data_IF_413419081554
#
_entry.id   IF_413419081554
#
_cell.length_a   1.000
_cell.length_b   1.000
_cell.length_c   1.000
_cell.angle_alpha   90.00
_cell.angle_beta   90.00
_cell.angle_gamma   90.00
#
_symmetry.space_group_name_H-M   'P 1'
#
loop_
_entity.id
_entity.type
_entity.pdbx_description
1 polymer ?
#
# COMPACT_ATOMS: atom_id res chain seq x y z
N UNK A 1 5.02 -8.81 23.49
CA UNK A 1 4.71 -7.32 23.01
C UNK A 1 5.78 -6.49 23.61
N UNK A 2 6.64 -5.87 23.05
CA UNK A 2 7.18 -4.72 23.33
C UNK A 2 6.30 -3.91 23.65
N UNK A 3 6.40 -2.92 25.01
CA UNK A 3 5.91 -1.70 25.17
C UNK A 3 6.21 -0.60 24.21
N UNK A 4 5.00 -0.15 23.25
CA UNK A 4 4.67 0.66 22.51
C UNK A 4 5.11 2.20 23.22
N UNK A 5 4.61 2.47 24.14
CA UNK A 5 5.20 3.48 25.00
C UNK A 5 6.60 3.68 25.27
N UNK A 6 7.51 2.76 25.44
CA UNK A 6 8.53 2.80 26.05
C UNK A 6 9.31 2.15 24.93
N UNK A 7 9.52 2.55 23.47
CA UNK A 7 10.57 2.03 22.77
C UNK A 7 11.64 2.72 22.79
N UNK A 8 12.99 2.16 22.53
CA UNK A 8 14.14 2.50 22.23
C UNK A 8 14.39 2.60 20.60
N UNK A 9 14.27 3.40 19.94
CA UNK A 9 13.97 3.27 18.43
C UNK A 9 15.63 3.19 17.91
N UNK A 10 16.18 3.51 18.50
CA UNK A 10 17.77 3.69 17.81
C UNK A 10 18.58 2.09 18.31
N UNK A 11 18.22 1.42 19.69
CA UNK A 11 18.14 -0.19 20.16
C UNK A 11 17.71 -0.86 19.00
N UNK A 12 16.38 -1.42 18.69
CA UNK A 12 15.48 -1.65 17.89
C UNK A 12 16.36 -1.37 15.92
N UNK A 13 17.27 -0.35 15.92
CA UNK A 13 17.87 0.20 14.79
C UNK A 13 16.63 0.24 13.68
N UNK A 14 16.20 1.46 14.34
CA UNK A 14 14.66 2.18 13.41
C UNK A 14 15.54 3.09 12.31
N UNK A 15 14.98 2.89 11.35
CA UNK A 15 15.31 3.96 9.84
C UNK A 15 13.88 4.12 9.38
N UNK A 16 13.61 5.42 8.95
CA UNK A 16 12.66 6.11 8.40
C UNK A 16 13.05 6.88 6.93
N UNK A 17 12.49 6.63 6.14
CA UNK A 17 12.13 7.44 5.10
C UNK A 17 10.86 8.58 4.71
N UNK A 18 10.94 9.49 4.21
CA UNK A 18 9.99 9.99 3.24
C UNK A 18 9.60 10.10 1.92
N UNK A 19 8.82 9.81 0.92
CA UNK A 19 8.25 10.26 -0.34
C UNK A 19 7.43 11.39 0.04
N UNK A 20 7.54 12.33 -0.62
CA UNK A 20 6.71 13.64 0.01
C UNK A 20 6.31 14.19 -1.77
N UNK A 21 4.94 14.10 -1.80
CA UNK A 21 4.08 14.38 -3.42
C UNK A 21 3.30 15.47 -3.20
N UNK A 22 3.87 16.54 -3.72
CA UNK A 22 3.36 17.85 -3.94
C UNK A 22 3.10 18.62 -5.10
N UNK A 23 1.63 19.07 -5.29
CA UNK A 23 1.32 19.20 -6.67
C UNK A 23 1.77 20.92 -6.58
N UNK A 24 2.63 21.03 -7.90
CA UNK A 24 3.13 21.68 -8.68
C UNK A 24 1.91 22.71 -9.02
N UNK A 25 1.82 24.49 -8.71
CA UNK A 25 0.79 25.31 -9.30
C UNK A 25 1.34 25.83 -10.87
N UNK A 26 0.67 24.89 -11.51
CA UNK A 26 0.26 24.98 -12.83
C UNK A 26 -0.90 25.59 -13.50
N UNK A 27 -0.84 26.54 -14.89
CA UNK A 27 -2.08 27.04 -15.73
C UNK A 27 -2.57 25.77 -16.43
N UNK A 28 -1.65 24.78 -16.91
CA UNK A 28 -2.29 23.39 -17.13
C UNK A 28 -1.41 21.88 -16.77
N UNK A 29 -2.44 20.94 -17.45
CA UNK A 29 -1.54 19.71 -16.73
C UNK A 29 -0.05 19.45 -17.32
N UNK A 30 0.53 18.35 -16.86
CA UNK A 30 1.99 18.34 -17.24
C UNK A 30 2.35 17.54 -18.93
N UNK A 31 1.91 17.22 -19.30
CA UNK A 31 1.45 16.46 -20.70
C UNK A 31 0.40 16.74 -21.47
N UNK A 32 -1.10 17.64 -21.54
CA UNK A 32 -1.90 18.19 -21.87
C UNK A 32 -2.67 19.95 -21.63
N UNK A 33 -3.18 19.77 -22.72
CA UNK A 33 -3.36 21.46 -22.38
C UNK A 33 -4.79 21.80 -21.33
N UNK A 34 -5.23 21.02 -20.83
CA UNK A 34 -6.41 20.72 -19.68
C UNK A 34 -5.86 21.95 -18.90
N UNK A 35 -6.49 22.39 -17.79
CA UNK A 35 -6.49 23.19 -16.68
C UNK A 35 -6.61 22.59 -15.75
N UNK A 36 -5.94 23.12 -14.66
CA UNK A 36 -5.66 22.26 -13.56
C UNK A 36 -6.57 22.29 -12.34
N UNK A 37 -7.48 22.38 -12.32
CA UNK A 37 -9.09 22.65 -11.56
C UNK A 37 -9.66 20.81 -11.38
N UNK A 38 -9.94 20.99 -10.22
CA UNK A 38 -10.67 19.74 -9.48
C UNK A 38 -12.64 20.23 -10.08
N UNK A 39 -13.19 18.91 -10.33
CA UNK A 39 -14.52 18.96 -10.27
C UNK A 39 -14.87 18.25 -8.75
N UNK A 40 -16.04 19.15 -8.00
CA UNK A 40 -16.26 18.63 -7.09
C UNK A 40 -17.59 18.29 -6.98
N UNK A 41 -19.04 18.71 -7.96
CA UNK A 41 -20.15 18.21 -7.95
C UNK A 41 -19.89 17.04 -8.88
N UNK A 42 -20.05 15.69 -8.86
CA UNK A 42 -20.00 14.27 -9.37
C UNK A 42 -20.83 14.38 -10.67
N UNK A 43 -22.19 15.44 -10.30
CA UNK A 43 -23.11 15.74 -11.86
C UNK A 43 -22.91 16.62 -12.95
N UNK A 44 -21.58 16.67 -12.84
CA UNK A 44 -21.20 17.54 -13.71
C UNK A 44 -20.00 16.41 -14.55
N UNK A 45 -19.78 15.32 -13.98
CA UNK A 45 -19.22 14.08 -14.85
C UNK A 45 -20.47 13.86 -15.93
N UNK A 46 -19.69 14.02 -16.98
CA UNK A 46 -20.80 14.08 -18.16
C UNK A 46 -20.61 12.61 -18.94
N UNK A 47 -19.26 12.24 -19.04
CA UNK A 47 -18.99 11.04 -19.56
C UNK A 47 -17.94 9.75 -18.33
N UNK A 48 -18.55 8.45 -18.89
CA UNK A 48 -17.69 7.39 -18.13
C UNK A 48 -17.75 6.54 -19.19
N UNK A 49 -16.39 5.83 -18.81
CA UNK A 49 -16.47 4.64 -19.95
C UNK A 49 -15.13 3.38 -18.73
N UNK A 50 -15.18 2.45 -19.53
CA UNK A 50 -14.83 1.17 -17.81
C UNK A 50 -13.37 0.93 -18.81
N UNK A 51 -12.26 0.45 -18.45
CA UNK A 51 -10.98 -0.46 -18.85
C UNK A 51 -10.76 -1.83 -17.71
N UNK A 52 -10.35 -2.50 -18.11
CA UNK A 52 -9.43 -3.71 -17.57
C UNK A 52 -8.10 -3.48 -18.03
N UNK A 53 -7.28 -3.75 -16.54
CA UNK A 53 -5.50 -3.59 -16.80
C UNK A 53 -5.37 -5.09 -16.71
N UNK A 54 -3.66 -5.18 -17.97
CA UNK A 54 -3.09 -6.60 -18.02
C UNK A 54 -1.54 -5.84 -17.32
N UNK A 55 -1.26 -6.76 -17.09
CA UNK A 55 0.47 -7.32 -16.99
C UNK A 55 0.78 -7.41 -18.00
N UNK A 56 2.01 -6.37 -18.19
CA UNK A 56 3.00 -6.20 -19.56
C UNK A 56 4.43 -6.60 -19.15
N UNK A 57 5.45 -7.73 -19.79
CA UNK A 57 6.25 -7.84 -19.50
C UNK A 57 7.44 -6.61 -19.16
N UNK A 58 8.15 -6.68 -18.78
CA UNK A 58 9.34 -5.86 -18.45
C UNK A 58 10.45 -5.72 -19.41
N UNK A 59 11.58 -5.32 -19.45
CA UNK A 59 12.06 -4.92 -20.66
C UNK A 59 12.88 -6.21 -21.01
N UNK A 60 13.15 -7.02 -19.86
CA UNK A 60 14.20 -8.71 -20.02
C UNK A 60 13.18 -9.79 -20.20
N UNK A 61 11.74 -8.98 -20.58
CA UNK A 61 10.94 -10.15 -20.86
C UNK A 61 10.13 -11.08 -19.14
N UNK A 62 10.42 -10.58 -18.41
CA UNK A 62 9.11 -11.23 -17.17
C UNK A 62 8.58 -10.62 -16.87
N UNK A 63 7.27 -10.86 -16.23
CA UNK A 63 6.37 -9.94 -15.53
C UNK A 63 7.08 -9.45 -13.83
N UNK A 64 6.55 -8.61 -13.50
CA UNK A 64 6.47 -7.44 -12.13
C UNK A 64 5.46 -8.41 -11.03
N UNK A 65 6.10 -9.43 -10.00
CA UNK A 65 5.59 -9.81 -9.22
C UNK A 65 4.44 -9.20 -8.55
N UNK A 66 4.37 -8.08 -7.86
CA UNK A 66 3.69 -7.29 -8.24
C UNK A 66 2.47 -6.78 -8.80
N UNK A 67 2.47 -6.56 -9.64
CA UNK A 67 1.80 -6.44 -10.79
C UNK A 67 1.44 -7.53 -11.44
N UNK A 68 1.57 -8.75 -11.03
CA UNK A 68 0.50 -9.89 -10.71
C UNK A 68 -0.57 -10.44 -10.17
N UNK A 69 0.15 -10.00 -9.17
CA UNK A 69 -0.53 -9.68 -7.45
C UNK A 69 -1.90 -8.56 -7.86
N UNK A 70 -1.70 -7.41 -8.38
CA UNK A 70 -2.90 -6.68 -8.46
C UNK A 70 -3.71 -7.27 -9.62
N UNK A 71 -3.09 -7.37 -10.81
CA UNK A 71 -4.05 -8.21 -11.80
C UNK A 71 -4.86 -8.76 -11.34
N UNK A 72 -4.50 -10.20 -10.36
CA UNK A 72 -5.51 -10.80 -9.62
C UNK A 72 -6.69 -10.80 -8.58
N UNK A 73 -6.57 -9.42 -8.43
CA UNK A 73 -7.55 -8.86 -7.85
C UNK A 73 -8.73 -8.26 -8.53
N UNK A 74 -8.79 -8.31 -9.92
CA UNK A 74 -9.57 -8.53 -11.24
C UNK A 74 -10.07 -7.34 -10.72
N UNK A 75 -10.10 -6.19 -10.90
CA UNK A 75 -10.87 -4.85 -10.79
C UNK A 75 -11.48 -4.58 -12.10
N UNK A 76 -12.49 -3.89 -12.81
CA UNK A 76 -13.25 -2.93 -13.19
C UNK A 76 -12.87 -1.98 -13.10
N UNK A 77 -12.22 -1.09 -13.79
CA UNK A 77 -12.34 0.26 -13.55
C UNK A 77 -12.82 1.04 -14.18
N UNK A 78 -13.61 1.94 -13.54
CA UNK A 78 -14.80 3.17 -14.32
C UNK A 78 -14.49 4.39 -13.90
N UNK A 79 -14.05 4.77 -15.55
CA UNK A 79 -13.61 6.68 -15.32
C UNK A 79 -14.61 7.42 -15.28
N UNK A 80 -14.37 8.33 -14.87
CA UNK A 80 -15.39 9.50 -14.66
C UNK A 80 -14.55 10.92 -15.22
N UNK A 81 -15.27 11.43 -16.55
CA UNK A 81 -14.84 12.81 -17.31
C UNK A 81 -15.98 13.90 -17.20
N UNK A 82 -15.08 14.99 -17.33
CA UNK A 82 -15.98 15.91 -18.26
C UNK A 82 -14.73 16.91 -18.81
N UNK A 83 -15.79 17.34 -20.00
CA UNK A 83 -14.61 18.14 -21.09
C UNK A 83 -13.96 19.54 -20.57
N UNK A 84 -14.38 20.00 -19.22
CA UNK A 84 -14.24 21.46 -19.08
C UNK A 84 -12.38 21.29 -18.64
N UNK A 85 -12.09 19.76 -17.64
CA UNK A 85 -11.13 19.55 -17.54
C UNK A 85 -10.05 18.33 -17.96
N UNK A 86 -10.77 17.74 -18.34
CA UNK A 86 -10.28 15.98 -18.96
C UNK A 86 -10.59 16.24 -21.01
N UNK A 87 -9.45 16.09 -21.18
CA UNK A 87 -9.20 15.54 -22.22
C UNK A 87 -8.83 13.80 -23.30
N UNK A 88 -8.63 13.77 -24.61
CA UNK A 88 -8.65 12.48 -24.71
C UNK A 88 -7.14 11.79 -24.70
N UNK A 89 -6.45 12.79 -23.85
CA UNK A 89 -4.80 12.53 -23.13
C UNK A 89 -4.88 11.62 -22.03
N UNK A 90 -5.82 12.21 -21.19
CA UNK A 90 -6.27 11.51 -19.79
C UNK A 90 -7.14 10.76 -20.10
N UNK A 91 -7.83 9.86 -21.28
CA UNK A 91 -8.81 8.71 -21.21
C UNK A 91 -7.68 7.98 -21.95
N UNK A 92 -6.49 8.13 -22.26
CA UNK A 92 -5.38 7.14 -23.16
C UNK A 92 -5.97 7.08 -24.69
N UNK A 93 -6.33 7.76 -25.27
CA UNK A 93 -6.87 7.65 -26.71
C UNK A 93 -6.28 9.11 -27.27
N UNK A 94 -5.28 9.67 -26.86
CA UNK A 94 -3.91 10.42 -27.47
C UNK A 94 -2.64 10.75 -26.83
N UNK A 95 -2.07 10.59 -27.63
CA UNK A 95 -0.22 10.90 -27.44
C UNK A 95 -0.38 11.65 -26.49
N UNK A 96 1.29 11.88 -25.59
CA UNK A 96 1.49 12.69 -24.71
C UNK A 96 1.82 14.05 -25.87
N UNK A 97 1.22 15.64 -25.26
CA UNK A 97 1.63 16.77 -25.71
C UNK A 97 2.83 16.86 -25.10
N UNK A 98 3.71 17.74 -25.82
CA UNK A 98 4.95 18.39 -24.86
C UNK A 98 4.87 19.12 -23.76
N UNK A 99 6.05 18.61 -22.57
CA UNK A 99 5.49 18.76 -21.36
C UNK A 99 5.27 20.19 -20.98
N UNK A 100 4.94 20.76 -19.87
CA UNK A 100 4.79 21.91 -18.89
C UNK A 100 6.22 22.59 -18.77
N UNK A 101 6.86 23.45 -19.51
CA UNK A 101 7.98 23.75 -19.25
C UNK A 101 7.98 25.23 -17.99
N UNK A 102 6.72 25.19 -17.89
CA UNK A 102 6.58 25.73 -16.47
C UNK A 102 6.45 25.06 -15.12
N UNK A 103 6.01 23.82 -15.03
CA UNK A 103 6.38 22.90 -13.92
C UNK A 103 7.85 22.79 -13.97
N UNK A 104 8.23 22.29 -15.03
CA UNK A 104 9.61 21.67 -15.56
C UNK A 104 10.72 22.99 -14.66
N UNK A 105 10.73 24.24 -14.69
CA UNK A 105 11.69 25.36 -14.06
C UNK A 105 10.99 25.72 -12.71
N UNK A 106 10.08 25.24 -12.20
CA UNK A 106 9.73 25.19 -10.93
C UNK A 106 9.98 23.89 -10.22
N UNK A 107 10.06 23.22 -10.76
CA UNK A 107 11.03 21.51 -10.16
C UNK A 107 12.41 21.82 -10.15
N UNK A 108 12.81 22.56 -10.92
CA UNK A 108 14.52 23.06 -10.69
C UNK A 108 14.82 24.41 -9.90
N UNK A 109 13.65 25.19 -9.97
CA UNK A 109 14.03 25.96 -8.44
C UNK A 109 13.70 25.44 -7.09
N UNK A 110 13.00 24.06 -7.09
CA UNK A 110 12.26 23.23 -5.97
C UNK A 110 13.96 22.68 -5.61
N UNK A 111 14.78 22.23 -6.86
CA UNK A 111 15.44 21.63 -6.23
C UNK A 111 16.79 22.28 -5.92
N UNK A 112 16.85 23.96 -6.26
CA UNK A 112 17.75 24.68 -5.25
C UNK A 112 17.28 25.09 -3.88
N UNK A 113 16.02 24.75 -4.05
CA UNK A 113 15.96 25.34 -2.39
C UNK A 113 16.07 23.75 -1.27
N UNK A 114 16.28 22.83 -2.34
CA UNK A 114 17.14 21.60 -1.53
C UNK A 114 17.77 21.43 -1.58
N UNK A 115 18.89 22.49 -1.60
CA UNK A 115 20.22 22.15 -2.32
C UNK A 115 20.82 20.70 -2.88
N UNK A 116 19.91 20.63 -4.08
CA UNK A 116 20.58 19.17 -4.80
C UNK A 116 22.06 20.38 -5.69
N UNK A 117 22.87 18.98 -6.11
CA UNK A 117 23.79 19.48 -6.96
C UNK A 117 23.87 18.60 -7.83
N UNK A 118 23.13 17.75 -8.19
CA UNK A 118 23.06 16.74 -9.22
C UNK A 118 22.23 17.33 -10.21
N UNK A 119 21.41 17.92 -11.26
CA UNK A 119 20.80 18.46 -12.01
C UNK A 119 20.63 17.75 -13.06
N UNK A 120 19.69 17.15 -13.68
CA UNK A 120 19.44 16.13 -15.13
C UNK A 120 19.62 18.04 -15.98
N UNK A 121 20.69 17.48 -17.22
CA UNK A 121 20.75 18.31 -18.23
C UNK A 121 20.02 18.28 -19.09
N UNK A 122 19.35 17.11 -19.32
CA UNK A 122 18.57 16.35 -20.61
C UNK A 122 17.48 15.83 -19.46
N UNK A 123 16.69 16.18 -19.80
CA UNK A 123 15.23 15.33 -18.93
C UNK A 123 14.51 14.20 -20.13
N UNK A 124 15.08 12.99 -19.94
CA UNK A 124 14.09 11.77 -20.32
C UNK A 124 13.04 11.64 -19.35
N UNK A 125 11.82 11.61 -20.01
CA UNK A 125 10.57 11.05 -19.35
C UNK A 125 10.81 9.39 -19.82
N UNK A 126 10.10 9.18 -18.19
CA UNK A 126 9.91 7.64 -18.09
C UNK A 126 8.18 7.23 -17.69
N UNK A 127 8.15 6.10 -17.88
CA UNK A 127 6.74 5.27 -17.48
C UNK A 127 6.94 4.44 -16.08
N UNK A 128 6.37 4.41 -14.98
CA UNK A 128 6.51 3.79 -13.75
C UNK A 128 4.99 3.56 -13.71
N UNK A 129 5.16 1.81 -13.85
CA UNK A 129 4.29 1.14 -14.05
C UNK A 129 2.71 0.94 -12.78
N UNK A 130 1.29 1.43 -13.27
CA UNK A 130 0.54 1.08 -12.10
C UNK A 130 -0.87 0.35 -12.79
N UNK A 131 -0.87 -0.28 -11.82
CA UNK A 131 -2.34 -1.63 -12.84
C UNK A 131 -3.35 -1.30 -11.93
N UNK A 132 -3.51 -0.39 -10.99
CA UNK A 132 -4.04 -0.16 -9.55
C UNK A 132 -5.53 0.49 -10.24
N UNK A 133 -5.23 0.63 -12.04
CA UNK A 133 -6.09 1.82 -12.36
C UNK A 133 -6.19 3.47 -11.53
N UNK A 134 -5.61 3.74 -10.96
CA UNK A 134 -5.06 5.63 -10.84
C UNK A 134 -4.96 5.93 -11.79
N UNK A 135 -4.42 5.22 -13.23
CA UNK A 135 -3.99 5.97 -14.27
C UNK A 135 -3.95 5.14 -15.70
N UNK A 136 -5.00 5.85 -16.43
CA UNK A 136 -5.68 5.21 -17.50
C UNK A 136 -4.90 4.76 -18.67
N UNK A 137 -3.47 4.88 -18.81
CA UNK A 137 -2.66 4.75 -19.24
C UNK A 137 -1.94 3.32 -19.19
N UNK A 138 -1.87 2.93 -17.24
CA UNK A 138 -1.19 1.76 -16.73
C UNK A 138 0.06 2.13 -16.39
N UNK A 139 0.51 3.55 -16.51
CA UNK A 139 2.04 4.06 -16.34
C UNK A 139 1.72 5.50 -15.83
N UNK A 140 2.53 6.13 -14.97
CA UNK A 140 2.45 7.53 -14.32
C UNK A 140 3.71 7.72 -15.75
N UNK A 141 4.14 9.07 -16.15
CA UNK A 141 5.02 9.70 -16.90
C UNK A 141 5.63 10.73 -15.94
N UNK A 142 6.69 10.19 -15.64
CA UNK A 142 7.85 10.65 -14.22
C UNK A 142 9.28 11.07 -15.30
N UNK A 143 9.82 11.98 -14.17
CA UNK A 143 11.57 12.25 -14.71
C UNK A 143 11.82 13.21 -13.38
N UNK A 144 13.38 13.18 -13.57
CA UNK A 144 14.31 13.35 -12.33
C UNK A 144 14.63 14.61 -12.82
N UNK A 145 14.35 15.93 -12.12
CA UNK A 145 14.68 17.42 -11.98
C UNK A 145 16.42 17.31 -11.48
N UNK A 146 16.57 16.82 -10.81
CA UNK A 146 17.86 16.75 -9.68
C UNK A 146 17.91 15.59 -8.69
N UNK A 147 19.24 15.54 -8.64
CA UNK A 147 19.98 14.55 -7.05
C UNK A 147 20.64 15.07 -6.26
N UNK A 148 21.15 14.43 -5.01
CA UNK A 148 22.00 14.77 -4.24
C UNK A 148 21.96 15.77 -3.42
N UNK A 149 20.27 16.26 -2.87
CA UNK A 149 20.33 16.97 -1.81
C UNK A 149 19.92 17.09 -0.77
N UNK A 150 19.70 17.96 -0.07
CA UNK A 150 19.15 17.78 1.71
C UNK A 150 18.48 18.90 2.35
N UNK A 151 18.08 18.45 3.61
CA UNK A 151 17.62 19.29 4.80
C UNK A 151 17.92 19.21 6.18
N UNK A 152 18.05 20.84 6.79
CA UNK A 152 18.57 20.57 7.76
C UNK A 152 17.74 19.63 9.58
N UNK A 153 18.10 19.36 9.62
CA UNK A 153 17.32 18.22 10.52
C UNK A 153 18.08 18.17 12.35
N UNK A 154 17.93 18.64 13.40
CA UNK A 154 18.03 18.74 14.54
C UNK A 154 20.00 19.19 14.90
N UNK A 155 20.22 19.73 14.07
CA UNK A 155 21.97 20.08 13.94
C UNK A 155 22.87 19.16 13.13
N UNK A 156 22.25 17.68 12.07
CA UNK A 156 22.46 17.26 11.16
C UNK A 156 21.42 17.51 10.15
N UNK A 157 22.25 16.83 9.02
CA UNK A 157 22.04 16.80 7.21
C UNK A 157 20.92 15.83 7.39
N UNK A 158 19.55 15.64 6.57
CA UNK A 158 19.00 14.55 6.10
C UNK A 158 19.51 14.42 4.72
N UNK A 159 19.66 13.59 3.71
CA UNK A 159 19.81 13.53 2.17
C UNK A 159 18.19 13.55 1.73
N UNK A 160 18.34 14.53 0.66
CA UNK A 160 17.23 13.95 -0.56
C UNK A 160 18.08 13.49 -1.65
N UNK A 161 17.63 11.75 -1.83
CA UNK A 161 18.34 11.13 -2.62
C UNK A 161 17.78 11.43 -4.32
N UNK A 162 16.94 11.95 -4.46
CA UNK A 162 15.81 12.45 -5.54
C UNK A 162 15.11 13.10 -5.40
N UNK A 163 14.82 14.10 -6.19
CA UNK A 163 13.73 15.05 -6.96
C UNK A 163 13.00 14.90 -8.13
N UNK A 164 11.66 14.50 -8.15
CA UNK A 164 11.09 14.19 -9.57
C UNK A 164 10.11 14.96 -9.50
N UNK A 165 9.82 15.00 -10.80
CA UNK A 165 8.15 15.92 -11.32
C UNK A 165 7.55 14.88 -12.41
N UNK A 166 6.40 14.92 -11.78
CA UNK A 166 5.04 13.36 -12.49
C UNK A 166 3.92 14.04 -12.19
N UNK A 167 3.02 12.97 -13.25
CA UNK A 167 1.49 12.98 -13.46
C UNK A 167 1.14 12.90 -12.11
N UNK A 168 0.72 13.69 -11.60
CA UNK A 168 -0.82 13.11 -10.48
C UNK A 168 -1.84 12.17 -10.71
N UNK A 169 -2.06 11.35 -10.16
CA UNK A 169 -2.88 10.06 -10.66
C UNK A 169 -4.32 10.43 -10.08
N UNK A 170 -5.21 10.01 -10.56
CA UNK A 170 -7.22 10.04 -10.71
C UNK A 170 -7.62 10.44 -9.45
N UNK A 171 -8.29 10.92 -9.12
CA UNK A 171 -9.02 10.77 -7.89
C UNK A 171 -9.72 9.47 -7.77
N UNK A 172 -9.48 8.88 -6.74
CA UNK A 172 -10.71 7.61 -6.71
C UNK A 172 -11.93 8.25 -5.92
N UNK A 173 -13.13 7.63 -6.11
CA UNK A 173 -14.26 7.68 -6.30
C UNK A 173 -14.94 6.41 -4.87
N UNK A 174 -15.55 6.80 -3.82
CA UNK A 174 -16.53 5.84 -3.69
C UNK A 174 -15.76 4.61 -2.76
N UNK A 175 -15.23 4.25 -1.55
CA UNK A 175 -14.14 3.86 -1.11
C UNK A 175 -14.67 2.87 -0.03
N UNK A 176 -16.17 2.44 -0.02
CA UNK A 176 -16.69 1.70 0.94
C UNK A 176 -17.09 0.10 0.80
N UNK A 177 -16.56 -0.26 -0.56
CA UNK A 177 -16.74 -2.05 -0.78
C UNK A 177 -15.94 -2.27 -1.96
N UNK A 178 -14.59 -3.28 -1.60
CA UNK A 178 -14.06 -4.05 -2.52
C UNK A 178 -14.29 -5.40 -2.80
N UNK A 179 -15.66 -5.80 -2.29
CA UNK A 179 -16.56 -6.98 -3.07
C UNK A 179 -16.88 -6.69 -4.26
N UNK A 180 -17.48 -5.51 -4.94
CA UNK A 180 -17.88 -5.55 -6.02
C UNK A 180 -16.89 -5.85 -7.26
N UNK A 181 -15.63 -5.85 -6.78
CA UNK A 181 -14.48 -5.79 -7.70
C UNK A 181 -14.35 -4.66 -8.79
N UNK A 182 -15.07 -3.46 -8.11
CA UNK A 182 -15.21 -2.17 -9.64
C UNK A 182 -14.90 -1.09 -8.57
N UNK A 183 -13.87 -0.15 -9.41
CA UNK A 183 -13.22 1.15 -8.80
C UNK A 183 -13.51 2.01 -9.47
N UNK A 184 -13.84 3.53 -8.81
CA UNK A 184 -14.10 4.76 -9.88
C UNK A 184 -13.13 5.55 -9.81
N UNK A 185 -12.90 5.85 -10.67
CA UNK A 185 -11.80 7.35 -10.79
C UNK A 185 -12.36 8.64 -11.65
N UNK A 186 -12.31 9.76 -11.00
CA UNK A 186 -12.50 10.97 -11.74
C UNK A 186 -10.98 11.66 -12.10
N UNK A 187 -11.41 11.43 -13.37
CA UNK A 187 -9.80 12.18 -14.40
C UNK A 187 -9.37 13.67 -13.92
N UNK A 188 -10.09 14.45 -13.14
CA UNK A 188 -10.21 15.69 -13.37
C UNK A 188 -8.67 16.45 -12.57
N UNK A 189 -7.92 15.33 -11.50
CA UNK A 189 -6.68 15.40 -11.22
C UNK A 189 -5.99 14.50 -11.82
N UNK A 190 -6.17 13.70 -12.71
CA UNK A 190 -4.51 12.86 -13.41
C UNK A 190 -4.08 13.85 -14.60
N UNK A 191 -2.56 14.07 -14.22
CA UNK A 191 -1.73 14.90 -15.03
C UNK A 191 -1.99 16.18 -14.44
N UNK A 192 -2.21 16.23 -13.54
CA UNK A 192 -1.85 17.57 -12.73
C UNK A 192 0.07 17.40 -12.39
N UNK A 193 0.60 18.80 -12.45
CA UNK A 193 1.76 18.40 -12.52
C UNK A 193 2.48 18.10 -10.80
N UNK A 194 2.94 17.12 -10.62
CA UNK A 194 3.76 17.04 -9.14
C UNK A 194 5.22 16.48 -8.93
N UNK A 195 5.35 17.19 -7.88
CA UNK A 195 6.86 16.74 -7.72
C UNK A 195 7.20 15.98 -6.08
N UNK A 196 7.96 14.38 -6.33
CA UNK A 196 8.22 14.15 -5.75
C UNK A 196 9.43 13.76 -4.60
N UNK A 197 9.71 14.68 -3.59
CA UNK A 197 10.65 14.64 -3.15
C UNK A 197 11.26 13.49 -2.15
N UNK A 198 11.97 12.47 -2.62
CA UNK A 198 12.33 10.98 -1.64
C UNK A 198 13.76 11.59 -0.54
N UNK A 199 13.53 11.46 0.68
CA UNK A 199 14.80 11.32 1.66
C UNK A 199 15.63 9.90 1.72
N UNK A 200 16.74 10.08 1.87
CA UNK A 200 17.56 8.91 2.35
C UNK A 200 16.79 8.35 3.66
N UNK A 201 16.48 7.21 3.93
CA UNK A 201 15.79 6.48 5.09
C UNK A 201 16.84 6.00 5.69
N UNK A 202 17.82 5.47 5.68
CA UNK A 202 18.99 5.80 6.90
C UNK A 202 19.43 6.81 7.60
N UNK A 203 19.27 8.37 6.96
CA UNK A 203 19.68 9.21 7.61
C UNK A 203 18.68 9.48 9.06
N UNK A 204 17.45 9.01 9.02
CA UNK A 204 15.95 9.50 9.91
C UNK A 204 16.32 8.20 11.19
N UNK A 205 17.13 8.33 12.51
CA UNK A 205 16.42 7.35 13.06
C UNK A 205 15.81 7.23 14.84
N UNK A 206 15.03 8.43 14.69
CA UNK A 206 13.79 8.10 15.16
C UNK A 206 12.70 9.35 14.63
N UNK A 207 11.41 8.96 15.26
CA UNK A 207 10.65 9.79 15.10
C UNK A 207 10.36 10.95 15.10
N UNK A 208 11.29 11.17 16.12
CA UNK A 208 11.10 13.03 16.29
C UNK A 208 12.12 13.71 14.45
N UNK A 209 12.96 12.88 14.55
CA UNK A 209 13.78 13.30 13.36
C UNK A 209 12.99 13.39 11.94
N UNK A 210 12.44 11.98 11.82
CA UNK A 210 11.37 12.30 10.93
C UNK A 210 10.03 13.17 10.58
N UNK A 211 9.32 13.60 12.04
CA UNK A 211 8.49 14.53 11.88
C UNK A 211 8.81 16.01 11.32
N UNK A 212 10.36 16.54 12.07
CA UNK A 212 11.14 17.74 11.58
C UNK A 212 11.94 17.42 10.25
N UNK A 213 12.23 16.16 10.10
CA UNK A 213 12.32 16.19 8.29
C UNK A 213 10.89 16.39 7.41
N UNK A 214 9.66 16.34 7.72
CA UNK A 214 8.76 16.38 6.70
C UNK A 214 8.30 18.14 7.22
N UNK A 215 8.54 18.18 8.46
CA UNK A 215 8.53 20.08 8.63
C UNK A 215 9.46 20.95 7.69
N UNK A 216 10.50 20.41 7.71
CA UNK A 216 11.16 20.94 6.70
C UNK A 216 11.15 20.86 5.60
N UNK A 217 10.75 19.80 4.71
CA UNK A 217 10.45 19.65 3.59
C UNK A 217 8.81 20.33 3.37
N UNK A 218 8.10 20.50 4.09
CA UNK A 218 7.05 21.10 3.95
C UNK A 218 7.19 23.04 4.03
N UNK A 219 8.29 23.35 4.44
CA UNK A 219 8.48 24.64 5.07
C UNK A 219 9.29 25.36 3.74
N UNK A 220 10.13 24.09 2.61
CA UNK A 220 10.36 24.61 1.66
C UNK A 220 9.16 25.07 0.68
N UNK A 221 8.54 23.36 0.40
CA UNK A 221 7.42 23.88 -0.27
C UNK A 221 6.70 25.19 -0.16
N UNK A 222 5.98 25.61 1.20
CA UNK A 222 5.71 26.57 1.52
C UNK A 222 6.09 27.90 0.83
N UNK A 223 7.37 28.03 0.94
CA UNK A 223 8.18 29.45 1.52
C UNK A 223 8.47 29.52 -0.56
N UNK A 224 9.17 28.17 -1.19
CA UNK A 224 8.96 28.64 -2.55
C UNK A 224 7.67 28.65 -3.14
N UNK A 225 6.60 29.20 -2.61
CA UNK A 225 5.21 29.21 -3.24
C UNK A 225 4.70 28.91 -4.88
N UNK A 226 5.51 27.53 -4.49
CA UNK A 226 5.77 26.97 -6.36
C UNK A 226 4.39 25.54 -5.68
N UNK A 227 4.21 25.54 -4.25
CA UNK A 227 3.42 24.19 -4.16
C UNK A 227 1.71 24.73 -4.34
N UNK A 228 1.01 23.90 -4.57
CA UNK A 228 -0.98 24.03 -4.30
C UNK A 228 -1.38 24.36 -3.15
N UNK A 229 -2.11 24.93 -2.60
CA UNK A 229 -2.62 24.82 -1.42
C UNK A 229 -4.02 24.60 -1.34
N UNK A 230 -4.54 23.61 -0.25
CA UNK A 230 -5.98 23.05 0.02
C UNK A 230 -5.21 21.51 0.35
N UNK A 231 -6.97 21.22 1.08
CA UNK A 231 -6.89 19.94 0.94
C UNK A 231 -6.30 18.73 -0.04
N UNK A 232 -5.77 17.50 -0.28
CA UNK A 232 -5.07 16.52 -0.48
C UNK A 232 -4.10 17.06 -1.74
N UNK A 233 -3.72 18.46 -1.78
CA UNK A 233 -2.44 18.68 -2.60
C UNK A 233 -1.32 18.58 -1.97
N UNK A 234 -0.47 17.74 -0.79
CA UNK A 234 0.21 17.33 -0.69
C UNK A 234 -0.38 15.65 -0.06
N UNK A 235 1.09 14.44 -0.68
CA UNK A 235 0.81 13.37 0.10
C UNK A 235 1.96 12.93 0.66
N UNK A 236 2.19 12.22 1.58
CA UNK A 236 3.11 11.45 2.46
C UNK A 236 3.23 10.12 2.30
N UNK A 237 4.22 9.59 1.99
CA UNK A 237 4.38 7.96 1.98
C UNK A 237 5.89 7.73 2.56
N UNK A 238 5.51 7.28 3.51
CA UNK A 238 6.73 7.06 4.78
C UNK A 238 7.28 5.58 4.67
N UNK A 239 8.38 5.09 4.70
CA UNK A 239 9.07 3.99 4.30
C UNK A 239 9.83 3.94 6.07
N UNK A 240 9.63 2.78 6.66
CA UNK A 240 9.38 2.11 8.27
C UNK A 240 10.87 0.72 8.22
N UNK A 241 11.80 0.91 8.61
CA UNK A 241 12.06 -0.72 8.61
C UNK A 241 13.06 -0.74 10.33
N UNK A 242 13.20 -1.58 10.70
CA UNK A 242 13.98 -1.78 12.02
C UNK A 242 14.87 -3.44 11.93
N UNK A 243 15.68 -3.14 12.84
CA UNK A 243 16.92 -4.55 12.37
C UNK A 243 16.31 -6.10 12.76
N UNK A 244 16.39 -7.10 11.52
CA UNK A 244 15.92 -8.15 11.54
C UNK A 244 14.19 -8.11 10.81
N UNK A 245 13.66 -6.76 10.33
CA UNK A 245 12.39 -6.78 9.93
C UNK A 245 13.12 -5.95 8.36
N UNK A 246 12.20 -5.62 7.83
CA UNK A 246 12.03 -4.95 6.29
C UNK A 246 10.96 -3.64 5.95
N UNK A 247 12.04 -3.29 5.04
CA UNK A 247 11.09 -2.28 4.68
C UNK A 247 9.32 -1.96 4.14
N UNK A 248 8.76 -0.99 4.89
CA UNK A 248 7.53 -1.17 4.45
C UNK A 248 7.36 0.28 4.14
N UNK A 249 6.46 0.77 3.11
CA UNK A 249 5.65 1.83 2.86
C UNK A 249 4.36 2.05 3.12
N UNK A 250 4.37 2.68 4.52
CA UNK A 250 2.76 3.15 4.33
C UNK A 250 2.43 4.92 4.25
N UNK A 251 1.33 4.51 3.46
CA UNK A 251 0.77 5.63 2.51
C UNK A 251 -0.43 6.28 3.28
N UNK A 252 -0.43 7.56 2.52
CA UNK A 252 -1.83 8.14 3.24
C UNK A 252 -1.35 8.97 4.33
N UNK A 253 -0.26 9.34 4.93
CA UNK A 253 -0.28 9.97 5.95
C UNK A 253 -0.47 11.15 5.71
N UNK A 254 -1.53 11.97 5.98
CA UNK A 254 -1.21 13.42 5.89
C UNK A 254 -1.22 13.91 7.03
N UNK A 255 -1.38 13.67 8.00
CA UNK A 255 -1.07 14.43 9.67
C UNK A 255 0.17 13.89 10.25
N UNK A 256 0.74 14.83 10.20
CA UNK A 256 2.34 15.23 11.04
C UNK A 256 2.00 14.83 12.35
N UNK A 257 0.81 15.07 13.19
CA UNK A 257 0.80 14.53 14.08
C UNK A 257 0.61 12.93 14.97
N UNK A 258 0.40 12.23 13.95
CA UNK A 258 -0.03 10.92 13.81
C UNK A 258 1.40 9.46 13.57
N UNK A 259 2.18 10.94 13.15
CA UNK A 259 3.24 10.10 12.57
C UNK A 259 4.38 9.80 13.67
N UNK A 260 4.27 9.62 15.07
CA UNK A 260 4.72 8.99 16.35
C UNK A 260 3.99 7.38 16.74
N UNK A 261 2.66 8.10 16.47
CA UNK A 261 1.95 6.81 16.64
C UNK A 261 2.28 5.46 15.91
N UNK A 262 2.33 5.95 14.79
CA UNK A 262 1.96 5.20 13.31
C UNK A 262 3.80 4.32 13.57
N UNK A 263 5.06 5.17 13.48
CA UNK A 263 5.83 4.46 13.78
C UNK A 263 6.17 4.01 14.89
N UNK A 264 5.64 4.03 16.26
CA UNK A 264 5.68 3.33 17.40
C UNK A 264 4.70 1.73 16.97
N UNK A 265 3.36 1.65 16.36
CA UNK A 265 2.56 0.99 16.13
C UNK A 265 3.31 -0.03 15.04
N UNK A 266 4.30 0.25 13.65
CA UNK A 266 4.93 -0.05 12.90
C UNK A 266 6.09 -1.09 13.26
N UNK A 267 6.54 -0.57 14.42
CA UNK A 267 7.63 -0.78 15.33
C UNK A 267 7.49 -1.76 15.41
N UNK A 268 6.42 -1.67 16.69
CA UNK A 268 5.62 -3.27 17.22
C UNK A 268 5.43 -4.26 16.26
N UNK A 269 4.50 -3.86 14.86
CA UNK A 269 4.21 -5.24 14.45
C UNK A 269 5.31 -5.59 13.91
N UNK A 270 6.81 -4.98 13.78
CA UNK A 270 7.73 -5.31 12.64
C UNK A 270 8.30 -6.69 13.92
N UNK A 271 8.49 -5.93 15.08
CA UNK A 271 9.41 -6.77 16.40
C UNK A 271 8.38 -7.95 16.62
N UNK A 272 6.92 -8.05 16.63
CA UNK A 272 6.12 -9.37 17.05
C UNK A 272 6.39 -10.10 15.67
N UNK A 273 6.35 -9.59 14.59
CA UNK A 273 6.48 -11.02 13.44
C UNK A 273 7.69 -11.18 13.10
N UNK A 274 9.06 -10.85 13.48
CA UNK A 274 10.25 -11.37 14.13
C UNK A 274 10.03 -12.38 14.92
N UNK A 275 9.59 -11.90 16.22
CA UNK A 275 9.19 -13.01 17.30
C UNK A 275 8.04 -14.30 16.91
N UNK A 276 7.30 -13.83 15.92
CA UNK A 276 6.64 -15.29 15.24
C UNK A 276 7.62 -16.18 14.63
N UNK A 277 8.31 -14.92 13.41
CA UNK A 277 9.20 -15.80 12.91
C UNK A 277 9.93 -16.97 13.94
N UNK A 278 10.67 -16.36 15.07
CA UNK A 278 11.50 -17.39 15.45
C UNK A 278 10.88 -18.07 16.31
N UNK A 279 9.47 -18.29 16.98
CA UNK A 279 8.98 -19.25 17.58
C UNK A 279 8.11 -20.04 16.36
N UNK A 280 7.95 -20.35 15.42
CA UNK A 280 7.71 -20.84 13.83
C UNK A 280 9.02 -21.31 14.01
N UNK A 281 10.31 -20.96 13.81
CA UNK A 281 11.55 -21.72 13.60
C UNK A 281 11.81 -22.66 15.16
N UNK A 282 11.43 -22.44 15.98
CA UNK A 282 11.67 -23.24 17.04
C UNK A 282 10.59 -23.96 17.59
N UNK A 283 9.43 -24.15 16.43
CA UNK A 283 8.30 -25.40 16.58
C UNK A 283 8.74 -26.16 15.52
N UNK A 284 9.94 -25.86 14.71
CA UNK A 284 10.19 -26.74 13.43
C UNK A 284 8.99 -26.59 12.24
N UNK A 285 8.66 -25.31 12.60
CA UNK A 285 7.80 -25.18 10.85
C UNK A 285 8.38 -24.71 9.82
N UNK A 286 8.53 -25.40 8.59
CA UNK A 286 8.59 -25.65 7.40
C UNK A 286 7.83 -24.91 6.28
N UNK A 287 7.90 -24.61 5.24
CA UNK A 287 7.32 -24.35 4.19
C UNK A 287 6.15 -25.51 3.39
N UNK A 288 6.70 -26.28 3.82
CA UNK A 288 6.12 -27.94 3.43
C UNK A 288 5.09 -28.38 4.55
N UNK A 289 4.71 -27.76 5.73
CA UNK A 289 4.26 -28.04 6.52
C UNK A 289 2.63 -27.79 5.74
N UNK A 290 2.67 -26.77 5.04
CA UNK A 290 1.67 -25.98 4.68
C UNK A 290 1.19 -26.50 3.26
N UNK A 291 0.73 -27.93 3.33
CA UNK A 291 -0.40 -28.12 1.87
C UNK A 291 -1.59 -27.44 1.72
N UNK A 292 -2.18 -27.18 0.27
CA UNK A 292 -3.30 -26.96 -0.05
C UNK A 292 -4.52 -27.60 -0.39
N UNK A 293 -4.61 -28.43 0.91
CA UNK A 293 -5.41 -29.44 1.36
C UNK A 293 -6.85 -28.32 2.09
N UNK A 294 -8.37 -28.30 1.22
CA UNK A 294 -9.11 -27.47 1.66
C UNK A 294 -10.19 -28.96 1.90
N UNK A 295 -10.97 -28.37 2.87
CA UNK A 295 -12.33 -29.35 3.72
C UNK A 295 -13.34 -28.47 3.60
N UNK A 296 -14.29 -29.29 2.65
CA UNK A 296 -15.75 -28.49 2.91
C UNK A 296 -16.13 -29.00 3.93
N UNK A 297 -16.48 -27.71 4.51
CA UNK A 297 -17.38 -27.66 6.05
C UNK A 297 -18.92 -27.21 6.14
N UNK A 298 -19.29 -27.12 4.82
CA UNK A 298 -20.72 -26.54 4.32
C UNK A 298 -21.81 -27.08 5.44
N UNK A 299 -21.51 -28.19 5.26
CA UNK A 299 -22.65 -29.48 5.88
C UNK A 299 -23.25 -28.98 7.18
N UNK A 300 -22.46 -28.40 7.68
CA UNK A 300 -22.13 -27.88 9.17
C UNK A 300 -22.81 -26.89 9.55
N UNK A 301 -23.00 -25.95 9.15
CA UNK A 301 -23.57 -24.32 8.80
C UNK A 301 -25.01 -24.91 8.12
N UNK A 302 -25.89 -24.30 8.54
CA UNK A 302 -27.22 -24.26 7.88
C UNK A 302 -27.22 -23.12 7.01
N UNK A 303 -26.41 -22.47 6.21
CA UNK A 303 -26.21 -21.62 4.82
C UNK A 303 -26.12 -21.74 3.31
N UNK A 304 -27.07 -21.51 2.75
CA UNK A 304 -26.32 -21.61 1.24
C UNK A 304 -24.73 -20.77 0.77
N UNK A 305 -24.63 -20.21 1.52
CA UNK A 305 -23.19 -20.13 1.73
C UNK A 305 -22.15 -21.35 1.64
N UNK A 306 -21.27 -21.62 1.05
CA UNK A 306 -20.12 -22.37 1.31
C UNK A 306 -19.18 -22.17 2.47
N UNK A 307 -18.88 -23.08 2.56
CA UNK A 307 -17.57 -23.09 4.43
C UNK A 307 -16.52 -23.66 3.73
N UNK A 308 -15.18 -23.41 3.71
CA UNK A 308 -13.97 -24.26 3.51
C UNK A 308 -12.87 -24.24 4.87
N UNK A 309 -12.35 -24.75 5.09
CA UNK A 309 -11.27 -24.78 6.34
C UNK A 309 -10.08 -25.51 5.57
N UNK A 310 -8.83 -25.29 6.19
CA UNK A 310 -7.37 -25.34 6.34
C UNK A 310 -7.21 -25.92 7.67
N UNK A 311 -6.42 -26.88 8.18
CA UNK A 311 -5.59 -26.89 9.10
C UNK A 311 -3.95 -26.21 8.90
N UNK A 312 -3.66 -25.62 9.96
CA UNK A 312 -2.18 -24.86 9.90
C UNK A 312 -1.53 -25.53 11.09
N UNK A 313 -0.51 -26.55 10.82
CA UNK A 313 0.38 -27.38 11.44
C UNK A 313 1.31 -26.42 12.39
N UNK A 314 1.08 -26.74 13.65
CA UNK A 314 1.85 -26.25 14.73
C UNK A 314 1.59 -24.52 14.85
N UNK A 315 0.23 -24.34 14.21
CA UNK A 315 0.42 -22.53 14.71
C UNK A 315 -0.33 -22.14 15.66
N UNK A 316 -1.31 -23.05 16.50
CA UNK A 316 -2.09 -22.62 17.43
C UNK A 316 -1.01 -21.40 18.44
N UNK A 317 -2.20 -21.13 18.73
CA UNK A 317 -1.86 -19.56 19.54
C UNK A 317 -0.77 -18.92 18.71
N UNK A 318 -0.46 -18.87 17.80
CA UNK A 318 0.49 -17.76 16.69
C UNK A 318 -0.70 -16.58 16.32
N UNK A 319 -1.98 -17.40 15.76
CA UNK A 319 -2.90 -16.35 14.84
C UNK A 319 -3.66 -15.35 16.19
N UNK A 320 -4.07 -15.70 17.25
CA UNK A 320 -4.33 -15.19 18.58
C UNK A 320 -2.98 -13.74 18.67
N UNK A 321 -1.56 -13.89 18.30
CA UNK A 321 -0.86 -12.76 18.60
C UNK A 321 -1.42 -11.39 18.18
N UNK A 322 -1.45 -10.58 19.33
CA UNK A 322 -1.59 -9.26 18.62
C UNK A 322 -0.34 -8.46 18.20
N UNK A 323 -0.26 -8.13 17.06
CA UNK A 323 0.36 -7.66 16.16
C UNK A 323 0.81 -6.29 16.04
N UNK A 324 -0.44 -5.62 16.48
CA UNK A 324 -0.94 -4.10 16.70
C UNK A 324 -1.97 -4.08 17.32
N UNK A 325 -2.23 -2.85 17.94
CA UNK A 325 -3.23 -2.43 18.78
C UNK A 325 -4.53 -3.04 18.65
N UNK A 326 -4.89 -3.83 19.00
CA UNK A 326 -6.56 -4.26 18.79
C UNK A 326 -6.57 -5.55 17.85
N UNK A 327 -5.47 -5.83 17.02
CA UNK A 327 -4.89 -6.56 15.96
C UNK A 327 -4.28 -7.54 15.63
N UNK A 328 -4.39 -8.82 15.74
CA UNK A 328 -3.75 -10.22 15.70
C UNK A 328 -3.33 -10.68 14.58
N UNK A 329 -2.21 -11.59 14.49
CA UNK A 329 -1.76 -12.39 13.09
C UNK A 329 -2.86 -12.62 12.00
N UNK A 330 -3.98 -13.35 12.77
CA UNK A 330 -4.97 -13.85 11.82
C UNK A 330 -5.70 -12.93 11.41
N UNK A 331 -5.86 -11.56 11.64
CA UNK A 331 -6.20 -10.53 10.99
C UNK A 331 -5.20 -9.95 9.99
N UNK A 332 -4.19 -9.47 10.34
CA UNK A 332 -3.08 -9.64 9.33
C UNK A 332 -3.47 -10.82 7.84
N UNK A 333 -3.20 -11.37 8.54
CA UNK A 333 -3.21 -12.74 7.39
C UNK A 333 -4.33 -12.30 6.49
N UNK A 334 -5.62 -12.13 7.12
CA UNK A 334 -6.89 -12.38 6.38
C UNK A 334 -6.99 -10.52 5.69
N UNK A 335 -6.25 -9.74 6.11
CA UNK A 335 -5.97 -8.18 5.46
C UNK A 335 -5.76 -8.47 3.67
N UNK A 336 -4.57 -9.45 3.55
CA UNK A 336 -3.64 -9.96 2.19
C UNK A 336 -4.76 -10.79 1.26
N UNK A 337 -5.25 -11.71 1.92
CA UNK A 337 -6.32 -12.89 1.66
C UNK A 337 -7.56 -11.99 1.04
N UNK A 338 -8.15 -10.95 1.85
CA UNK A 338 -9.55 -10.46 1.86
C UNK A 338 -9.18 -9.62 0.28
N UNK A 339 -8.39 -8.78 0.04
CA UNK A 339 -7.76 -7.57 -1.01
C UNK A 339 -7.43 -8.30 -2.23
N UNK A 340 -7.09 -9.60 -1.96
CA UNK A 340 -6.78 -10.51 -3.33
C UNK A 340 -7.61 -11.44 -3.97
N UNK A 341 -8.11 -12.06 -2.66
CA UNK A 341 -9.68 -13.12 -3.25
C UNK A 341 -11.15 -12.30 -2.85
N UNK A 342 -11.22 -11.21 -2.30
CA UNK A 342 -12.22 -10.56 -2.32
C UNK A 342 -13.64 -11.43 -1.20
N UNK A 343 -13.19 -11.93 -0.70
CA UNK A 343 -13.82 -12.80 0.47
C UNK A 343 -13.61 -11.81 1.53
N UNK A 344 -14.85 -10.80 2.44
CA UNK A 344 -14.53 -9.79 3.51
C UNK A 344 -13.51 -10.82 4.58
N UNK A 345 -13.18 -10.00 5.51
CA UNK A 345 -12.04 -10.59 6.90
C UNK A 345 -12.98 -11.11 7.67
N UNK A 346 -14.25 -10.44 7.63
CA UNK A 346 -15.33 -11.03 8.54
C UNK A 346 -16.10 -12.28 8.10
N UNK A 347 -15.69 -12.73 6.89
CA UNK A 347 -16.02 -14.16 6.55
C UNK A 347 -14.78 -14.90 6.52
N UNK A 348 -13.88 -14.54 7.49
CA UNK A 348 -12.73 -15.83 8.04
C UNK A 348 -12.77 -15.59 9.45
N UNK A 349 -12.21 -17.27 9.77
CA UNK A 349 -12.38 -17.39 11.23
C UNK A 349 -10.73 -18.58 11.46
N UNK A 350 -10.40 -17.92 12.64
CA UNK A 350 -8.56 -18.60 12.80
C UNK A 350 -9.56 -19.25 14.27
N UNK A 351 -8.97 -20.34 14.77
CA UNK A 351 -8.88 -21.32 15.73
C UNK A 351 -8.50 -20.81 16.92
N UNK A 352 -7.25 -19.65 17.38
CA UNK A 352 -7.62 -18.93 18.40
C UNK A 352 -8.16 -17.96 18.64
N UNK A 353 -9.16 -17.84 18.21
CA UNK A 353 -10.63 -16.62 18.54
C UNK A 353 -11.60 -17.10 18.98
N UNK A 354 -11.56 -18.18 19.30
CA UNK A 354 -12.32 -19.37 19.85
C UNK A 354 -12.97 -18.69 21.23
N UNK A 355 -11.90 -18.40 22.15
CA UNK A 355 -11.89 -17.86 23.33
C UNK A 355 -12.37 -16.84 23.25
N UNK A 356 -13.32 -16.14 24.43
CA UNK A 356 -13.87 -15.20 25.11
C UNK A 356 -13.31 -13.78 24.74
N UNK A 357 -12.20 -14.21 25.61
CA UNK A 357 -11.08 -12.81 25.83
C UNK A 357 -9.72 -12.66 24.11
N UNK A 358 -10.19 -13.16 23.05
CA UNK A 358 -9.22 -12.99 21.69
C UNK A 358 -9.23 -11.68 21.38
N UNK A 359 -7.89 -11.05 21.30
CA UNK A 359 -8.23 -10.17 20.15
C UNK A 359 -9.07 -10.20 18.91
N UNK A 360 -9.22 -10.86 18.41
CA UNK A 360 -10.10 -10.76 17.25
C UNK A 360 -11.60 -10.15 17.78
N UNK A 361 -12.23 -11.27 18.21
CA UNK A 361 -13.41 -10.91 18.61
C UNK A 361 -13.57 -9.51 19.47
N UNK A 362 -12.60 -8.74 20.20
CA UNK A 362 -13.03 -7.47 20.63
C UNK A 362 -12.16 -6.45 19.35
N UNK A 363 -11.63 -6.85 18.24
CA UNK A 363 -10.79 -5.68 16.94
C UNK A 363 -12.19 -5.44 16.52
N UNK A 364 -11.33 -4.31 15.60
CA UNK A 364 -12.90 -3.28 14.84
C UNK A 364 -13.63 -4.30 14.02
N UNK A 365 -12.69 -5.62 14.13
CA UNK A 365 -12.90 -6.49 12.46
C UNK A 365 -13.29 -7.96 13.30
N UNK A 366 -14.37 -8.33 14.17
CA UNK A 366 -14.57 -9.47 14.60
C UNK A 366 -15.28 -10.66 13.28
N UNK A 367 -14.99 -11.67 13.21
CA UNK A 367 -15.64 -12.74 12.36
C UNK A 367 -17.07 -12.75 12.65
N UNK A 368 -17.74 -13.16 11.54
CA UNK A 368 -19.39 -12.86 11.79
C UNK A 368 -19.65 -14.32 11.65
N UNK A 369 -18.80 -15.42 11.86
CA UNK A 369 -19.01 -17.24 11.49
C UNK A 369 -19.07 -17.22 13.39
N UNK A 370 -20.49 -17.10 13.33
CA UNK A 370 -21.10 -17.64 14.36
C UNK A 370 -20.56 -19.16 15.17
N UNK A 371 -19.18 -18.99 14.97
CA UNK A 371 -18.71 -20.29 15.83
C UNK A 371 -19.13 -20.94 17.23
N UNK A 372 -19.68 -21.36 17.89
CA UNK A 372 -20.14 -21.83 19.34
C UNK A 372 -19.39 -22.61 19.44
N UNK A 373 -19.42 -23.30 21.10
CA UNK A 373 -18.69 -24.57 21.42
C UNK A 373 -18.96 -25.68 20.85
N UNK A 374 -20.10 -25.81 20.77
CA UNK A 374 -21.08 -27.06 19.93
C UNK A 374 -20.44 -27.49 18.34
N UNK A 375 -20.33 -25.95 17.48
CA UNK A 375 -19.57 -26.01 16.40
C UNK A 375 -18.46 -26.50 16.34
N UNK A 376 -17.41 -25.68 17.04
CA UNK A 376 -15.91 -25.76 17.31
C UNK A 376 -15.59 -27.29 17.56
N UNK A 377 -16.32 -27.98 17.70
CA UNK A 377 -15.94 -29.32 18.62
C UNK A 377 -16.66 -30.31 17.46
N UNK A 378 -17.38 -29.92 16.48
CA UNK A 378 -17.68 -30.60 15.24
C UNK A 378 -16.96 -30.62 14.30
N UNK A 379 -16.31 -29.04 14.09
CA UNK A 379 -15.17 -28.75 13.07
C UNK A 379 -13.62 -29.54 13.99
N UNK A 380 -13.26 -29.17 14.74
CA UNK A 380 -12.32 -30.55 15.31
C UNK A 380 -12.33 -31.67 14.88
N UNK A 381 -14.12 -32.68 14.98
CA UNK A 381 -14.07 -33.91 14.90
C UNK A 381 -13.67 -34.46 13.32
N UNK A 382 -14.24 -33.29 12.74
CA UNK A 382 -14.15 -33.52 11.18
C UNK A 382 -12.30 -33.24 10.78
N UNK A 383 -11.82 -32.02 10.90
CA UNK A 383 -10.38 -31.61 10.44
C UNK A 383 -9.64 -32.58 11.67
N UNK A 384 -9.76 -32.89 12.42
CA UNK A 384 -8.97 -33.76 13.32
C UNK A 384 -7.76 -33.07 13.38
N UNK A 385 -7.30 -31.83 14.15
CA UNK A 385 -6.20 -30.99 14.23
C UNK A 385 -5.56 -31.75 15.45
N UNK A 386 -4.00 -31.93 15.27
CA UNK A 386 -3.50 -32.26 16.41
C UNK A 386 -3.16 -31.10 17.54
N UNK A 387 -3.01 -31.54 18.87
CA UNK A 387 -2.54 -30.78 19.67
C UNK A 387 -2.56 -29.11 19.52
N UNK A 388 -0.90 -28.85 18.84
CA UNK A 388 -0.95 -27.94 18.22
C UNK A 388 -0.93 -27.18 16.93
N UNK A 389 -2.16 -27.71 16.42
CA UNK A 389 -2.31 -27.15 15.26
C UNK A 389 -4.10 -26.21 15.18
N UNK A 390 -3.17 -25.31 14.53
CA UNK A 390 -5.00 -24.56 14.35
C UNK A 390 -5.62 -24.67 13.21
N UNK A 391 -6.40 -24.30 13.00
CA UNK A 391 -7.39 -23.80 11.64
C UNK A 391 -7.73 -22.90 11.24
N UNK A 392 -8.34 -22.77 9.98
CA UNK A 392 -8.66 -21.22 9.23
C UNK A 392 -9.98 -22.05 8.84
N UNK A 393 -11.34 -20.76 9.06
CA UNK A 393 -12.67 -21.32 8.08
C UNK A 393 -12.87 -19.82 7.46
N UNK A 394 -13.42 -20.42 6.14
CA UNK A 394 -13.50 -18.67 5.44
C UNK A 394 -15.08 -19.32 4.59
N UNK A 395 -15.64 -18.27 4.91
CA UNK A 395 -17.21 -18.42 4.22
C UNK A 395 -17.08 -17.71 2.71
N UNK A 396 -18.02 -18.47 1.78
CA UNK A 396 -18.23 -17.86 0.73
C UNK A 396 -18.61 -18.27 -0.66
N UNK A 397 -18.01 -17.84 -1.70
CA UNK A 397 -17.99 -18.74 -2.96
C UNK A 397 -17.20 -20.18 -3.13
N UNK A 398 -17.24 -21.46 -3.87
CA UNK A 398 -16.39 -22.09 -3.52
C UNK A 398 -15.13 -21.72 -4.07
N UNK A 399 -15.23 -21.19 -5.52
CA UNK A 399 -13.97 -20.56 -6.21
C UNK A 399 -13.38 -19.33 -5.31
N UNK A 400 -13.92 -18.20 -4.68
CA UNK A 400 -13.42 -17.28 -3.95
C UNK A 400 -12.77 -17.52 -2.55
N UNK A 401 -13.68 -18.86 -1.72
CA UNK A 401 -13.06 -19.32 -0.53
C UNK A 401 -11.32 -20.12 -0.66
N UNK A 402 -11.71 -21.36 -2.19
CA UNK A 402 -10.27 -21.49 -2.14
C UNK A 402 -9.22 -20.70 -2.14
N UNK A 403 -9.79 -19.93 -3.13
CA UNK A 403 -8.47 -18.38 -3.47
C UNK A 403 -8.19 -17.60 -1.98
N UNK A 404 -8.78 -17.22 -1.54
CA UNK A 404 -8.65 -17.21 0.15
C UNK A 404 -7.54 -17.56 0.98
N UNK A 405 -8.21 -19.24 1.18
CA UNK A 405 -7.61 -20.42 1.87
C UNK A 405 -6.40 -20.20 1.00
N UNK A 406 -5.96 -20.37 -0.39
CA UNK A 406 -4.83 -20.17 -0.94
C UNK A 406 -3.69 -18.95 -0.59
N UNK A 407 -4.10 -17.72 -0.25
CA UNK A 407 -3.37 -16.47 0.12
C UNK A 407 -3.22 -16.60 1.72
N UNK A 408 -3.89 -16.99 2.00
CA UNK A 408 -4.02 -17.39 3.50
C UNK A 408 -2.44 -18.03 3.67
N UNK A 409 -2.60 -19.26 3.21
CA UNK A 409 -1.55 -20.24 3.30
C UNK A 409 -0.62 -19.88 2.63
N UNK A 410 0.17 -18.71 1.39
CA UNK A 410 1.24 -17.97 1.12
C UNK A 410 1.90 -17.15 1.66
N UNK A 411 0.67 -16.61 2.84
CA UNK A 411 0.57 -15.52 3.31
C UNK A 411 1.40 -16.12 4.95
N UNK A 412 1.16 -17.04 5.48
CA UNK A 412 1.74 -17.95 6.93
C UNK A 412 3.18 -18.58 6.30
N UNK A 413 3.12 -18.88 5.02
CA UNK A 413 4.49 -19.25 3.98
C UNK A 413 5.46 -17.98 4.26
N UNK A 414 5.33 -16.62 4.46
CA UNK A 414 5.84 -15.56 4.29
C UNK A 414 6.52 -15.26 5.62
N UNK A 415 5.23 -15.40 6.51
CA UNK A 415 6.01 -15.30 7.76
C UNK A 415 7.46 -15.93 8.29
N UNK A 416 7.21 -17.00 7.44
CA UNK A 416 8.70 -17.52 8.12
C UNK A 416 10.15 -17.02 7.94
N UNK A 417 9.77 -16.13 6.79
CA UNK A 417 10.75 -15.42 6.86
C UNK A 417 10.96 -13.97 7.18
N UNK A 418 9.87 -13.40 7.83
CA UNK A 418 9.56 -12.78 9.03
C UNK A 418 8.95 -11.43 8.25
N UNK A 419 9.23 -10.52 8.26
CA UNK A 419 8.80 -9.26 8.39
C UNK A 419 8.00 -9.05 6.56
N UNK A 420 7.38 -8.97 6.06
CA UNK A 420 7.06 -9.39 4.80
C UNK A 420 7.35 -7.78 3.89
N UNK A 421 7.84 -7.41 2.93
CA UNK A 421 8.14 -6.14 2.44
C UNK A 421 6.73 -5.89 1.46
N UNK A 422 6.25 -4.44 1.62
CA UNK A 422 5.12 -4.28 1.03
C UNK A 422 4.47 -3.02 1.24
N UNK A 423 3.64 -2.63 0.36
CA UNK A 423 2.66 -1.52 0.40
C UNK A 423 1.41 -1.61 1.51
N UNK A 424 1.56 -0.65 2.65
CA UNK A 424 0.42 -0.56 3.73
C UNK A 424 -0.47 0.77 3.41
N UNK A 425 -1.57 0.59 4.19
CA UNK A 425 -2.22 1.82 4.13
C UNK A 425 -2.31 2.21 5.61
N UNK A 426 -2.38 3.52 6.04
CA UNK A 426 -2.50 4.32 7.85
C UNK A 426 -3.80 3.92 8.23
N UNK A 427 -4.22 3.60 9.16
CA UNK A 427 -5.58 3.57 9.81
C UNK A 427 -5.38 4.72 10.95
N UNK A 428 -6.71 5.41 10.73
CA UNK A 428 -6.70 6.75 11.95
C UNK A 428 -5.91 6.33 13.19
N UNK A 429 -6.44 5.48 13.67
CA UNK A 429 -5.66 4.43 14.89
C UNK A 429 -4.73 4.48 15.61
N UNK A 430 -3.43 4.65 14.15
CA UNK A 430 -2.09 4.48 14.17
C UNK A 430 -1.86 2.97 13.60
N UNK A 431 -2.95 2.28 13.00
CA UNK A 431 -2.65 1.01 12.61
C UNK A 431 -2.04 1.10 11.20
N UNK A 432 -1.70 0.11 10.38
CA UNK A 432 -1.63 -0.33 9.20
C UNK A 432 -2.15 -1.37 8.89
N UNK A 433 -2.83 -1.16 7.12
CA UNK A 433 -3.21 -2.64 6.67
C UNK A 433 -2.28 -2.89 5.29
N UNK A 434 -2.59 -4.23 4.95
CA UNK A 434 -1.73 -4.13 3.61
C UNK A 434 -2.80 -3.56 2.46
N UNK A 435 -1.80 -3.26 1.62
CA UNK A 435 -2.35 -2.44 0.33
C UNK A 435 -2.11 -3.22 -0.91
N UNK A 436 -0.99 -3.25 -0.68
CA UNK A 436 -0.34 -4.19 -2.51
C UNK A 436 0.71 -4.99 -1.96
N UNK A 437 1.69 -5.49 -2.71
CA UNK A 437 2.85 -6.07 -2.93
C UNK A 437 4.18 -4.94 -3.40
N UNK A 438 4.80 -4.64 -2.78
CA UNK A 438 5.97 -3.71 -3.20
C UNK A 438 6.53 -4.10 -4.58
N UNK A 439 6.43 -3.04 -5.70
CA UNK A 439 6.76 -3.37 -6.89
C UNK A 439 8.13 -3.14 -7.06
N UNK A 440 8.45 -4.25 -7.72
CA UNK A 440 10.23 -4.23 -7.99
C UNK A 440 10.83 -2.84 -8.76
N UNK A 441 12.34 -3.04 -8.90
CA UNK A 441 12.63 -2.00 -9.39
C UNK A 441 12.09 -2.10 -11.01
N UNK A 442 12.02 -2.77 -11.50
CA UNK A 442 11.86 -2.85 -13.23
C UNK A 442 10.73 -2.64 -13.49
N UNK A 443 10.01 -1.08 -13.14
CA UNK A 443 8.52 -0.80 -12.82
C UNK A 443 9.17 0.49 -14.08
N UNK A 444 9.92 0.65 -13.95
CA UNK A 444 10.72 1.65 -14.79
C UNK A 444 11.42 1.92 -16.48
N UNK A 445 10.44 2.05 -17.39
CA UNK A 445 11.11 2.23 -18.89
C UNK A 445 10.88 3.51 -19.59
N UNK A 446 11.53 3.83 -20.42
CA UNK A 446 11.80 4.94 -21.37
C UNK A 446 10.32 5.16 -21.84
N UNK A 447 9.62 6.47 -21.54
CA UNK A 447 8.52 7.04 -22.72
C UNK A 447 8.89 7.52 -24.21
N UNK A 448 8.89 6.42 -24.97
CA UNK A 448 9.05 6.67 -26.14
C UNK A 448 8.47 7.87 -27.18
N UNK A 449 6.97 8.47 -26.74
CA UNK A 449 6.02 9.63 -27.33
C UNK A 449 6.68 11.16 -27.10
N UNK A 450 7.49 11.28 -25.72
CA UNK A 450 7.96 12.51 -25.84
C UNK A 450 9.23 12.44 -26.04
N UNK A 451 9.92 13.42 -26.63
CA UNK A 451 10.95 13.58 -27.04
C UNK A 451 11.74 14.29 -26.09
N UNK A 452 13.05 13.90 -25.55
CA UNK A 452 14.05 14.83 -24.84
C UNK A 452 13.54 16.08 -25.02
N UNK A 453 13.96 16.55 -23.40
CA UNK A 453 14.08 18.10 -23.10
C UNK A 453 15.31 18.58 -22.97
N UNK A 454 15.98 19.41 -23.16
CA UNK A 454 17.35 20.47 -23.34
C UNK A 454 17.02 21.42 -22.69
#
# INVERSE_FOLDING_TARGET
MIDSNNLDFKKLGFHAGLEVHHQIKSKRKLFCNCPTILEENPENMEYSFYRYFRPVLGEMGDFDPGMLVEFEKGYKVIYLANERNTCTYEMDETPPFFPDMEAIEKGYILSEYFHCTSFAEEIVVNRKQYLDGSITTGFQRTFISARDGWVPVNGKKVRITNLYIEEDAARRVNWDDTSSRTVYFNLDRLGFPLTEVITEYTDVETPEELIETAKQIGRVLRISKIGRRGLGTARQDVNISITGGNRVEIKGVQDLDLFDLMCRNEVVRQHTLIEIKEEMLKRGITEDDFEHTYVDVSHLFESETKYFAVICPKMKGLFGLEVQLNKDFGLEIFEKSMLISGVPRADHYHSDEFEDGSIRRNSDYPSKLEIDKQLYEKLCSILNPKENDAFVVVRGSEKQSMHALKKIIERIKMALNGVPQETRRFIRNGNSEFLRVIHGKDRIYPDTDTPPVV
#
